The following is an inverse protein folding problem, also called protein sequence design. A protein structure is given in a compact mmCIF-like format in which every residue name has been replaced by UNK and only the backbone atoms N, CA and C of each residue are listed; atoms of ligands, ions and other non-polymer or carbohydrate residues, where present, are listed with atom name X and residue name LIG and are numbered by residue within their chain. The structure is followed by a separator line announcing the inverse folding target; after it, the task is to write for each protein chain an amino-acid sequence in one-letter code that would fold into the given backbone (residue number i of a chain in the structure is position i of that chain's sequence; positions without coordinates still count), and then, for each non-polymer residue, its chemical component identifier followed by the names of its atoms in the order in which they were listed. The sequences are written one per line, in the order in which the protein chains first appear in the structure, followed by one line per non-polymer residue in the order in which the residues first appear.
data_IF_400083246952
#
_entry.id   IF_400083246952
#
_cell.length_a   1.000
_cell.length_b   1.000
_cell.length_c   1.000
_cell.angle_alpha   90.00
_cell.angle_beta   90.00
_cell.angle_gamma   90.00
#
_symmetry.space_group_name_H-M   'P 1'
#
loop_
_entity.id
_entity.type
_entity.pdbx_description
1 polymer ?
#
# COMPACT_ATOMS: atom_id res chain seq x y z
N UNK A 1 -8.81 2.15 -10.20
CA UNK A 1 -9.15 3.17 -9.56
C UNK A 1 -8.38 4.65 -9.37
N UNK A 2 -9.00 6.00 -9.94
CA UNK A 2 -8.17 6.55 -10.44
C UNK A 2 -7.66 7.48 -9.60
N UNK A 3 -7.84 7.79 -8.51
CA UNK A 3 -8.28 8.25 -6.87
C UNK A 3 -6.57 7.60 -6.21
N UNK A 4 -6.39 6.54 -5.86
CA UNK A 4 -5.25 6.39 -5.44
C UNK A 4 -4.01 6.80 -6.47
N UNK A 5 -3.90 6.31 -7.16
CA UNK A 5 -2.76 6.74 -8.32
C UNK A 5 -2.15 8.06 -8.19
N UNK A 6 -3.49 9.02 -8.51
CA UNK A 6 -3.09 10.70 -8.30
C UNK A 6 -2.36 10.70 -6.60
N UNK A 7 -3.03 9.91 -5.87
CA UNK A 7 -2.44 10.61 -4.08
C UNK A 7 -0.78 10.28 -4.24
N UNK A 8 -0.94 8.79 -4.90
CA UNK A 8 1.09 8.38 -4.68
C UNK A 8 1.50 9.40 -5.33
N UNK A 9 1.56 9.74 -6.28
CA UNK A 9 2.40 10.78 -7.48
C UNK A 9 2.59 12.17 -6.45
N UNK A 10 1.14 12.71 -5.79
CA UNK A 10 1.07 13.59 -5.36
C UNK A 10 1.99 13.88 -3.82
N UNK A 11 2.07 12.82 -3.35
CA UNK A 11 1.92 12.81 -2.04
C UNK A 11 3.72 12.57 -1.98
N UNK A 12 4.82 12.86 -0.83
CA UNK A 12 5.93 12.37 -0.20
C UNK A 12 5.57 10.70 -0.12
N UNK A 13 4.84 10.28 0.86
CA UNK A 13 4.29 9.22 1.13
C UNK A 13 2.96 9.10 1.11
N UNK A 14 2.27 7.81 0.89
CA UNK A 14 1.27 7.22 0.95
C UNK A 14 0.83 5.94 2.03
N UNK A 15 -0.05 6.01 2.66
CA UNK A 15 -0.16 4.75 3.93
C UNK A 15 -1.80 4.34 3.39
N UNK A 16 -1.72 3.10 3.18
CA UNK A 16 -2.89 2.25 2.52
C UNK A 16 -3.34 1.53 3.31
N UNK A 17 -4.72 1.81 4.26
CA UNK A 17 -5.65 0.78 5.08
C UNK A 17 -6.34 0.24 4.50
N UNK A 18 -6.74 -1.08 4.90
CA UNK A 18 -7.84 -2.15 4.86
C UNK A 18 -8.74 -1.27 6.02
N UNK A 19 -9.78 -0.83 5.54
CA UNK A 19 -10.99 -0.43 6.36
C UNK A 19 -12.28 -0.88 5.53
N UNK A 20 -11.82 -2.04 4.94
CA UNK A 20 -13.62 -2.92 4.35
C UNK A 20 -13.96 -3.70 4.90
N UNK A 21 -13.36 -3.82 6.22
CA UNK A 21 -14.25 -5.23 7.20
C UNK A 21 -14.95 -4.44 8.50
N UNK A 22 -16.11 -4.85 8.37
CA UNK A 22 -17.14 -3.94 9.21
C UNK A 22 -16.60 -4.71 10.86
N UNK A 23 -16.74 -3.77 11.52
CA UNK A 23 -16.54 -3.70 13.12
C UNK A 23 -15.14 -4.28 13.56
N UNK A 24 -14.27 -4.04 13.11
CA UNK A 24 -12.68 -4.18 12.93
C UNK A 24 -11.47 -3.16 12.46
N UNK A 25 -10.67 -2.95 13.81
CA UNK A 25 -10.32 -1.57 13.13
C UNK A 25 -9.27 -1.68 11.62
N UNK A 26 -8.85 -0.59 11.52
CA UNK A 26 -8.54 -0.19 9.96
C UNK A 26 -6.97 -0.81 9.89
N UNK A 27 -6.40 -1.66 9.24
CA UNK A 27 -5.42 -2.53 9.06
C UNK A 27 -4.17 -2.07 8.03
N UNK A 28 -3.29 -1.03 8.64
CA UNK A 28 -2.10 -0.91 7.88
C UNK A 28 -1.35 -2.11 6.81
N UNK A 29 -1.33 -1.66 5.35
CA UNK A 29 -1.48 -2.71 4.12
C UNK A 29 0.07 -2.57 3.71
N UNK A 30 0.07 -1.09 3.31
CA UNK A 30 1.20 -1.04 2.37
C UNK A 30 1.44 0.42 2.65
N UNK A 31 2.85 0.88 2.25
CA UNK A 31 2.95 2.62 2.20
C UNK A 31 4.01 2.73 1.12
N UNK A 32 3.87 3.82 0.36
CA UNK A 32 4.48 4.56 -0.73
C UNK A 32 5.46 5.44 -0.33
N UNK A 33 6.29 6.21 -0.38
CA UNK A 33 7.27 6.32 -1.33
C UNK A 33 7.79 7.12 -2.46
N UNK A 34 7.84 8.43 -2.62
CA UNK A 34 8.31 9.36 -4.18
C UNK A 34 7.69 8.62 -4.98
N UNK A 35 6.29 7.98 -5.05
CA UNK A 35 5.57 6.99 -6.28
C UNK A 35 5.68 6.12 -6.16
N UNK A 36 6.32 5.08 -5.65
CA UNK A 36 7.43 3.66 -5.67
C UNK A 36 7.09 3.22 -4.29
N UNK A 37 6.53 1.85 -4.57
CA UNK A 37 5.76 1.03 -3.33
C UNK A 37 7.15 0.92 -2.29
N UNK A 38 6.97 1.13 -1.12
CA UNK A 38 7.76 1.40 -0.08
C UNK A 38 8.40 -0.10 0.66
N UNK A 39 6.97 0.08 0.68
CA UNK A 39 6.90 -1.54 2.09
C UNK A 39 5.40 -1.93 1.99
N UNK A 40 5.23 -3.30 2.01
CA UNK A 40 4.29 -4.15 2.40
C UNK A 40 4.33 -4.72 3.64
N UNK A 41 3.04 -4.84 4.70
CA UNK A 41 3.16 -5.19 6.10
C UNK A 41 2.57 -5.88 6.17
N UNK A 42 1.74 -6.41 5.48
CA UNK A 42 0.50 -7.65 5.95
C UNK A 42 0.20 -7.94 4.32
N UNK A 43 -0.55 -9.46 4.23
CA UNK A 43 -1.27 -9.52 2.81
C UNK A 43 -2.13 -9.19 3.07
N UNK A 44 -2.39 -8.44 1.04
CA UNK A 44 -2.76 -7.50 0.63
C UNK A 44 -4.52 -7.52 0.30
N UNK A 45 -5.17 -7.21 0.49
CA UNK A 45 -6.70 -7.48 -0.21
C UNK A 45 -6.64 -7.08 -1.75
N UNK A 46 -7.39 -7.42 -2.12
CA UNK A 46 -7.25 -7.81 -3.99
C UNK A 46 -7.33 -6.09 -4.07
N UNK A 47 -8.15 -5.66 -3.74
CA UNK A 47 -8.22 -3.56 -4.16
C UNK A 47 -7.24 -3.34 -3.71
N UNK A 48 -6.07 -3.51 -2.83
CA UNK A 48 -5.36 -3.33 -2.78
C UNK A 48 -4.23 -3.78 -3.49
N UNK A 49 -4.10 -4.56 -3.91
CA UNK A 49 -3.30 -5.32 -4.63
C UNK A 49 -3.36 -4.66 -6.02
N UNK A 50 -4.21 -4.80 -7.03
CA UNK A 50 -4.67 -4.44 -7.54
C UNK A 50 -4.19 -2.85 -7.92
N UNK A 51 -4.34 -2.20 -6.96
CA UNK A 51 -3.99 -0.64 -6.84
C UNK A 51 -2.93 0.00 -7.12
N UNK A 52 -1.54 -1.48 -6.43
CA UNK A 52 -0.47 -0.91 -6.20
C UNK A 52 0.26 -2.09 -7.30
N UNK A 53 0.01 -2.83 -7.68
CA UNK A 53 0.69 -4.19 -8.79
C UNK A 53 1.53 -3.20 -9.82
N UNK A 54 0.90 -2.14 -10.50
CA UNK A 54 1.40 -1.40 -11.16
C UNK A 54 2.88 -0.68 -10.45
N UNK A 55 2.86 -0.25 -9.42
CA UNK A 55 3.59 0.78 -8.71
C UNK A 55 5.29 0.05 -9.22
N UNK A 56 5.82 1.30 -9.20
CA UNK A 56 7.68 0.73 -9.39
C UNK A 56 7.92 0.29 -7.87
N UNK A 57 9.04 -0.84 -7.35
CA UNK A 57 9.40 -0.45 -5.91
C UNK A 57 10.09 -0.03 -5.46
N UNK A 58 10.35 1.09 -4.35
CA UNK A 58 11.41 1.86 -4.25
C UNK A 58 12.64 0.78 -4.01
N UNK A 59 13.69 1.60 -4.07
CA UNK A 59 15.33 1.28 -4.14
C UNK A 59 15.37 0.13 -2.28
N UNK A 60 14.40 1.39 -1.49
CA UNK A 60 14.23 0.30 -0.26
C UNK A 60 13.50 -0.38 0.17
N UNK A 61 12.26 -0.86 -0.68
CA UNK A 61 11.76 -1.62 -0.70
C UNK A 61 11.54 -2.62 0.29
N UNK A 62 11.05 -3.15 0.75
CA UNK A 62 10.74 -4.29 2.07
C UNK A 62 9.25 -5.00 2.03
N UNK A 63 9.06 -6.36 1.84
CA UNK A 63 8.03 -7.15 1.51
C UNK A 63 7.64 -7.92 3.52
N UNK A 64 7.15 -7.54 4.11
CA UNK A 64 7.23 -8.14 5.32
C UNK A 64 5.48 -9.20 5.57
N UNK A 65 5.49 -9.10 4.15
CA UNK A 65 4.34 -10.96 4.61
C UNK A 65 5.89 -11.55 4.78
N UNK A 66 5.70 -12.09 5.97
CA UNK A 66 6.37 -13.66 6.60
C UNK A 66 7.25 -12.80 7.75
N UNK A 67 7.35 -11.66 8.27
CA UNK A 67 7.98 -11.35 9.50
C UNK A 67 7.05 -11.57 10.87
N UNK A 68 6.99 -13.14 11.17
CA UNK A 68 6.60 -13.46 12.42
C UNK A 68 6.91 -12.86 13.64
#
# INVERSE_FOLDING_TARGET
MINLAAAIELADRVYIYDNSVNDAEAALCARTQDGALRKIYRELPEWISDAVVDLPKHVGFVDGRGAT
#
